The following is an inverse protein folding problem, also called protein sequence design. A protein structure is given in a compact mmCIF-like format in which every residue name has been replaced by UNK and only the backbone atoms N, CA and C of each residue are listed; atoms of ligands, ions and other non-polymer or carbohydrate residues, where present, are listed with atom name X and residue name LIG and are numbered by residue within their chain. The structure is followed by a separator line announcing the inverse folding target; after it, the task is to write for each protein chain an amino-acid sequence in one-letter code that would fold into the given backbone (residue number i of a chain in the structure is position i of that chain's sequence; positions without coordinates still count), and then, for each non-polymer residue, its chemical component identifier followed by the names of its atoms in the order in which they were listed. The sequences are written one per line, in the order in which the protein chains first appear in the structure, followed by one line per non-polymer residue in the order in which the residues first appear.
data_IF_871921754241
#
_entry.id   IF_871921754241
#
_cell.length_a   1.000
_cell.length_b   1.000
_cell.length_c   1.000
_cell.angle_alpha   90.00
_cell.angle_beta   90.00
_cell.angle_gamma   90.00
#
_symmetry.space_group_name_H-M   'P 1'
#
loop_
_entity.id
_entity.type
_entity.pdbx_description
1 polymer ?
#
# COMPACT_ATOMS: atom_id res chain seq x y z
N UNK A 1 0.79 -10.83 -10.64
CA UNK A 1 -0.32 -9.66 -10.04
C UNK A 1 0.06 -8.89 -8.76
N UNK A 2 0.10 -7.47 -9.12
CA UNK A 2 0.39 -6.55 -8.00
C UNK A 2 -0.75 -5.82 -7.81
N UNK A 3 -1.42 -5.48 -7.05
CA UNK A 3 -2.62 -4.92 -7.04
C UNK A 3 -2.40 -3.77 -5.57
N UNK A 4 -2.55 -2.16 -5.75
CA UNK A 4 -2.33 -0.84 -5.19
C UNK A 4 -3.15 -0.71 -4.81
N UNK A 5 -3.54 -1.14 -3.01
CA UNK A 5 -3.96 -0.67 -2.18
C UNK A 5 -4.17 0.73 -1.06
N UNK A 6 -4.53 0.97 0.01
CA UNK A 6 -4.19 1.74 0.74
C UNK A 6 -4.35 1.29 2.21
N UNK A 7 -3.16 1.97 3.33
CA UNK A 7 -3.47 1.63 4.67
C UNK A 7 -4.94 2.62 4.81
N UNK A 8 -5.47 3.28 4.08
CA UNK A 8 -6.89 3.69 4.35
C UNK A 8 -8.00 2.74 4.47
N UNK A 9 -7.61 1.50 3.90
CA UNK A 9 -8.59 0.27 4.05
C UNK A 9 -8.56 -0.27 5.78
N UNK A 10 -7.58 -0.96 6.06
CA UNK A 10 -7.25 -1.10 7.61
C UNK A 10 -7.61 -0.31 8.38
N UNK A 11 -6.93 1.23 8.57
CA UNK A 11 -7.35 1.84 9.45
C UNK A 11 -8.57 2.51 9.42
N UNK A 12 -9.39 2.57 8.60
CA UNK A 12 -10.96 3.33 8.63
C UNK A 12 -10.77 4.58 8.63
N UNK A 13 -10.09 5.26 7.89
CA UNK A 13 -9.86 6.61 7.55
C UNK A 13 -11.25 7.14 7.90
N UNK A 14 -11.39 8.72 8.90
CA UNK A 14 -12.41 8.96 9.28
C UNK A 14 -12.97 9.81 7.81
N UNK A 15 -13.81 9.90 7.81
CA UNK A 15 -14.70 10.52 6.37
C UNK A 15 -14.12 10.04 4.91
N UNK A 16 -13.26 9.49 4.81
CA UNK A 16 -12.67 8.65 3.87
C UNK A 16 -13.56 6.89 3.70
N UNK A 17 -14.97 7.24 3.93
CA UNK A 17 -15.89 6.08 3.69
C UNK A 17 -15.49 5.33 2.69
N UNK A 18 -16.34 6.04 1.16
CA UNK A 18 -15.73 5.43 -0.07
C UNK A 18 -14.86 4.97 -0.42
N UNK A 19 -13.69 5.54 0.05
CA UNK A 19 -12.22 5.31 -0.31
C UNK A 19 -11.88 4.33 0.64
N UNK A 20 -11.56 4.02 1.43
CA UNK A 20 -11.58 3.16 2.61
C UNK A 20 -11.90 1.64 2.33
N UNK A 21 -13.08 1.78 1.81
CA UNK A 21 -14.13 0.60 1.29
C UNK A 21 -13.84 0.03 0.22
N UNK A 22 -13.82 1.11 -0.70
CA UNK A 22 -12.61 0.62 -2.21
C UNK A 22 -11.57 -0.25 -2.05
N UNK A 23 -10.80 0.43 -1.01
CA UNK A 23 -8.89 0.08 -0.70
C UNK A 23 -9.49 -0.58 0.11
N UNK A 24 -10.29 -1.15 0.57
CA UNK A 24 -10.22 -2.42 1.55
C UNK A 24 -11.01 -3.35 0.75
N UNK A 25 -11.72 -3.69 -0.16
CA UNK A 25 -12.08 -4.49 -1.01
C UNK A 25 -11.33 -4.77 -2.26
N UNK A 26 -10.20 -4.57 -2.52
CA UNK A 26 -9.30 -4.39 -3.14
C UNK A 26 -8.23 -5.73 -2.19
N UNK A 27 -8.01 -5.81 -1.13
CA UNK A 27 -7.38 -6.43 -0.16
C UNK A 27 -7.86 -7.69 -0.44
N UNK A 28 -9.24 -7.85 0.07
CA UNK A 28 -10.10 -8.96 0.19
C UNK A 28 -10.60 -9.88 -1.37
N UNK A 29 -9.97 -9.13 -2.63
CA UNK A 29 -9.87 -9.35 -3.73
C UNK A 29 -8.72 -10.42 -3.83
N UNK A 30 -7.43 -9.24 -3.32
CA UNK A 30 -6.01 -9.97 -3.55
C UNK A 30 -6.18 -11.48 -3.14
N UNK A 31 -6.99 -11.56 -1.76
CA UNK A 31 -6.90 -12.57 -1.27
C UNK A 31 -7.78 -14.01 -1.64
N UNK A 32 -8.88 -13.38 -2.59
CA UNK A 32 -9.56 -14.52 -3.41
C UNK A 32 -9.00 -14.73 -4.77
N UNK A 33 -8.29 -14.06 -5.44
CA UNK A 33 -7.59 -14.23 -6.76
C UNK A 33 -6.34 -15.00 -6.16
N UNK A 34 -5.50 -14.97 -5.06
CA UNK A 34 -4.51 -15.61 -5.28
C UNK A 34 -4.79 -17.17 -4.81
N UNK A 35 -6.24 -17.12 -3.91
CA UNK A 35 -6.27 -18.62 -3.74
C UNK A 35 -6.90 -19.78 -5.30
N UNK A 36 -7.42 -18.50 -6.12
CA UNK A 36 -7.89 -19.20 -7.59
C UNK A 36 -7.17 -19.59 -8.29
N UNK A 37 -6.05 -18.66 -8.59
CA UNK A 37 -5.01 -18.45 -9.26
C UNK A 37 -3.74 -19.54 -9.36
N UNK A 38 -3.60 -19.61 -7.59
CA UNK A 38 -2.37 -20.00 -7.00
C UNK A 38 -2.09 -20.99 -8.29
N UNK A 39 -3.20 -22.19 -8.37
CA UNK A 39 -3.14 -23.54 -9.31
C UNK A 39 -2.41 -23.25 -10.68
N UNK A 40 -2.54 -22.32 -11.03
CA UNK A 40 -1.91 -21.63 -12.58
C UNK A 40 -0.51 -20.99 -12.31
N UNK A 41 -0.22 -21.12 -11.42
CA UNK A 41 1.35 -20.09 -10.73
C UNK A 41 0.68 -18.62 -10.84
N UNK A 42 0.25 -17.88 -10.92
CA UNK A 42 -0.38 -16.90 -10.77
C UNK A 42 -0.30 -15.83 -9.45
N UNK A 43 1.14 -15.18 -9.10
CA UNK A 43 0.65 -14.96 -7.55
C UNK A 43 0.29 -13.67 -7.33
N UNK A 44 -1.20 -13.34 -6.67
CA UNK A 44 -1.14 -12.46 -6.14
C UNK A 44 -0.97 -11.42 -5.35
N UNK A 45 -0.43 -10.47 -5.02
CA UNK A 45 -0.39 -9.66 -3.78
C UNK A 45 -0.83 -7.94 -4.02
N UNK A 46 -0.89 -7.52 -2.60
CA UNK A 46 -1.42 -5.92 -2.72
C UNK A 46 -0.38 -5.49 -1.43
N UNK A 47 0.00 -4.53 -2.39
CA UNK A 47 0.86 -3.29 -1.69
C UNK A 47 0.13 -2.02 -1.25
N UNK A 48 0.21 -1.53 -0.02
CA UNK A 48 -0.41 -0.25 0.77
C UNK A 48 1.45 0.88 1.05
N UNK A 49 1.47 1.14 -0.11
CA UNK A 49 2.33 2.48 -0.23
C UNK A 49 1.73 3.57 0.43
N UNK A 50 2.95 4.60 1.33
CA UNK A 50 2.72 5.66 1.56
C UNK A 50 4.17 6.92 1.08
N UNK A 51 3.59 7.49 -0.28
CA UNK A 51 4.91 7.76 -0.95
C UNK A 51 4.54 9.20 -1.59
N UNK A 52 5.92 10.21 -2.23
CA UNK A 52 5.62 11.31 -2.68
C UNK A 52 4.68 11.29 -3.67
N UNK A 53 3.91 10.39 -3.95
CA UNK A 53 2.21 10.48 -5.03
C UNK A 53 2.07 11.95 -5.63
N UNK A 54 1.98 12.14 -6.77
CA UNK A 54 1.54 13.30 -7.40
C UNK A 54 0.27 13.85 -6.69
N UNK A 55 -0.53 13.19 -5.84
CA UNK A 55 -1.62 13.52 -5.02
C UNK A 55 -1.26 14.22 -3.61
N UNK A 56 0.23 13.31 -3.10
CA UNK A 56 0.61 13.68 -2.17
C UNK A 56 1.43 14.71 -2.14
N UNK A 57 2.46 15.40 -3.36
CA UNK A 57 2.50 16.46 -3.60
C UNK A 57 1.73 17.68 -3.43
N UNK A 58 0.09 17.56 -3.80
CA UNK A 58 -0.18 18.53 -4.37
C UNK A 58 -1.35 18.68 -2.98
N UNK A 59 -1.24 17.49 -2.07
CA UNK A 59 -1.67 17.78 -0.06
C UNK A 59 -0.46 18.74 0.41
N UNK A 60 0.30 18.99 0.07
CA UNK A 60 1.55 18.89 0.82
C UNK A 60 2.05 20.66 0.71
N UNK A 61 1.36 21.24 -0.72
CA UNK A 61 1.45 22.39 -1.29
C UNK A 61 0.24 23.38 -0.46
N UNK A 62 -1.08 22.66 -0.64
CA UNK A 62 -2.16 22.93 -0.11
C UNK A 62 -2.64 22.96 1.44
N UNK A 63 -1.82 22.14 2.25
CA UNK A 63 -1.81 22.49 4.15
C UNK A 63 -0.03 21.52 4.01
N UNK A 64 0.67 22.45 4.70
CA UNK A 64 1.94 22.24 5.15
C UNK A 64 1.86 21.32 6.35
N UNK A 65 0.82 21.93 7.19
CA UNK A 65 0.73 21.62 8.94
C UNK A 65 0.34 19.96 9.17
N UNK A 66 -1.21 19.91 8.15
CA UNK A 66 -1.41 18.96 7.96
C UNK A 66 -0.66 17.37 7.64
N UNK A 67 0.16 17.90 6.68
CA UNK A 67 0.90 17.07 5.61
C UNK A 67 2.14 16.71 6.63
N UNK A 68 2.61 17.70 7.64
CA UNK A 68 3.77 17.61 8.35
C UNK A 68 3.48 16.73 9.68
N UNK A 69 2.26 16.91 10.10
CA UNK A 69 1.38 16.35 11.39
C UNK A 69 1.24 14.93 10.53
N UNK A 70 1.12 14.36 9.70
CA UNK A 70 0.87 12.68 9.04
C UNK A 70 1.89 12.17 9.01
N UNK A 71 3.15 12.88 9.10
CA UNK A 71 4.91 12.08 9.40
C UNK A 71 5.10 11.74 10.42
N UNK A 72 4.33 12.51 11.42
CA UNK A 72 4.96 12.35 13.20
C UNK A 72 3.99 10.61 13.71
N UNK A 73 3.67 10.15 12.32
CA UNK A 73 3.06 8.90 12.56
C UNK A 73 3.43 7.71 11.61
N UNK A 74 4.44 7.97 10.97
CA UNK A 74 5.70 7.77 9.84
C UNK A 74 6.61 6.82 10.96
N UNK A 75 6.61 5.82 11.43
CA UNK A 75 8.22 5.28 11.89
C UNK A 75 9.32 5.54 11.65
N UNK A 76 9.55 5.60 10.41
CA UNK A 76 10.94 6.05 9.55
C UNK A 76 10.65 7.41 9.49
N UNK A 77 9.87 8.62 9.71
CA UNK A 77 10.25 10.21 9.84
C UNK A 77 10.07 10.70 8.34
N UNK A 78 9.98 10.13 7.45
CA UNK A 78 9.65 10.54 6.10
C UNK A 78 8.65 9.63 4.96
N UNK A 79 8.29 10.68 4.30
CA UNK A 79 7.49 10.32 2.78
C UNK A 79 8.19 9.14 2.26
N UNK A 80 7.64 7.97 1.34
CA UNK A 80 8.56 7.26 0.61
C UNK A 80 8.60 7.70 -0.89
N UNK A 81 9.80 7.55 -1.07
CA UNK A 81 10.20 7.71 -2.83
C UNK A 81 9.52 6.83 -3.33
N UNK A 82 8.26 7.64 -4.40
CA UNK A 82 7.83 6.29 -5.15
C UNK A 82 8.43 5.60 -6.00
N UNK A 83 9.86 6.10 -6.62
CA UNK A 83 10.60 4.64 -7.48
C UNK A 83 11.31 3.89 -6.70
N UNK A 84 12.44 4.66 -5.73
CA UNK A 84 13.34 4.04 -4.79
C UNK A 84 12.49 3.22 -3.63
N UNK A 85 11.72 3.39 -2.66
CA UNK A 85 11.08 2.67 -1.73
C UNK A 85 9.88 2.00 -2.40
N UNK A 86 8.66 2.07 -3.34
CA UNK A 86 7.98 1.36 -3.90
C UNK A 86 7.99 0.85 -4.92
N UNK A 87 8.71 1.45 -6.01
CA UNK A 87 9.10 0.80 -7.01
C UNK A 87 10.25 -0.31 -7.25
N UNK A 88 11.27 -0.43 -5.72
CA UNK A 88 11.73 -1.60 -6.05
C UNK A 88 11.26 -2.90 -5.03
N UNK A 89 10.02 -2.53 -4.21
CA UNK A 89 9.27 -3.81 -3.30
C UNK A 89 8.17 -4.36 -4.89
N UNK A 90 7.74 -3.33 -5.86
CA UNK A 90 7.21 -3.77 -6.79
C UNK A 90 8.07 -4.55 -7.54
N UNK A 91 9.08 -4.23 -8.19
CA UNK A 91 10.36 -5.08 -8.76
C UNK A 91 10.51 -6.59 -8.09
N UNK A 92 10.59 -6.44 -6.65
CA UNK A 92 11.00 -7.93 -5.90
C UNK A 92 9.74 -8.73 -5.73
N UNK A 93 8.70 -8.35 -5.57
CA UNK A 93 7.18 -9.00 -5.77
C UNK A 93 6.92 -9.53 -7.33
N UNK A 94 7.23 -8.65 -8.64
CA UNK A 94 7.19 -9.62 -10.04
C UNK A 94 8.14 -10.20 -10.50
N UNK A 95 9.65 -10.56 -9.43
CA UNK A 95 10.59 -11.41 -9.50
C UNK A 95 10.52 -13.16 -9.19
N UNK A 96 11.70 -13.43 -9.83
CA UNK A 96 11.57 -15.07 -9.40
C UNK A 96 11.95 -14.72 -7.50
N UNK A 97 12.24 -14.08 -6.76
CA UNK A 97 12.74 -14.43 -5.38
C UNK A 97 11.63 -14.23 -4.66
N UNK A 98 10.51 -13.77 -5.33
CA UNK A 98 8.83 -13.95 -4.42
C UNK A 98 7.85 -15.02 -4.72
N UNK A 99 8.39 -15.86 -5.62
CA UNK A 99 7.63 -16.88 -6.12
C UNK A 99 6.67 -17.61 -5.17
N UNK A 100 7.10 -17.47 -3.96
CA UNK A 100 6.31 -18.64 -3.04
C UNK A 100 5.44 -17.47 -2.08
N UNK A 101 5.01 -16.14 -2.87
CA UNK A 101 4.26 -14.91 -2.04
C UNK A 101 3.27 -14.40 -2.74
N UNK A 102 1.91 -15.03 -2.12
CA UNK A 102 0.70 -14.81 -2.87
C UNK A 102 -0.17 -14.62 -1.79
N UNK A 103 -1.49 -13.50 -2.06
CA UNK A 103 -2.24 -13.00 -1.00
C UNK A 103 -2.15 -12.19 -0.05
N UNK A 104 -0.62 -11.84 -0.08
CA UNK A 104 -0.40 -11.44 1.01
C UNK A 104 -0.53 -9.69 0.67
N UNK A 105 -0.75 -9.17 1.93
CA UNK A 105 -0.91 -7.61 1.92
C UNK A 105 0.65 -6.96 2.72
N UNK A 106 1.17 -5.88 1.90
CA UNK A 106 2.56 -5.89 2.48
C UNK A 106 2.07 -3.99 2.69
N UNK A 107 2.55 -3.96 4.17
CA UNK A 107 2.68 -2.24 3.84
C UNK A 107 4.35 -1.89 3.35
N UNK A 108 4.17 -0.83 2.64
CA UNK A 108 4.95 -0.08 1.88
C UNK A 108 5.37 1.79 2.42
N UNK A 109 5.14 1.60 3.53
CA UNK A 109 4.28 2.88 4.48
C UNK A 109 5.55 3.59 5.36
N UNK A 110 6.90 2.97 5.59
CA UNK A 110 7.51 3.67 6.75
C UNK A 110 7.12 3.22 8.16
N UNK A 111 6.25 1.61 8.23
CA UNK A 111 5.76 1.41 9.50
C UNK A 111 4.61 2.66 9.87
N UNK A 112 3.93 3.49 9.15
CA UNK A 112 2.70 4.41 9.27
C UNK A 112 1.48 3.21 9.45
N UNK A 113 1.36 2.01 9.35
CA UNK A 113 0.32 1.25 9.89
C UNK A 113 0.63 0.11 9.97
N UNK A 114 0.58 -0.27 11.56
CA UNK A 114 1.16 -1.56 11.57
C UNK A 114 -0.10 -2.67 11.60
N UNK A 115 -0.08 -3.74 10.51
CA UNK A 115 -1.42 -4.90 10.74
C UNK A 115 -0.70 -5.63 11.74
N UNK A 116 -1.92 -6.30 12.34
CA UNK A 116 -2.06 -7.46 13.23
C UNK A 116 -3.08 -8.18 13.08
#
# INVERSE_FOLDING_TARGET
IIIVSSSAGPRGMARGGAYSTAKEAMRSLTRVAAREWGQYKINVNCICPFANSPAWVARWDQDREQAQQALTTVAMGRVGDCERDIGRAVVFLAGPDSDYITGATIMVDGGETMLH
#
